data_IF_807300216015
#
_entry.id   IF_807300216015
#
_cell.length_a   1.000
_cell.length_b   1.000
_cell.length_c   1.000
_cell.angle_alpha   90.00
_cell.angle_beta   90.00
_cell.angle_gamma   90.00
#
_symmetry.space_group_name_H-M   'P 1'
#
loop_
_entity.id
_entity.type
_entity.pdbx_description
1 polymer ?
#
# COMPACT_ATOMS: atom_id res chain seq x y z
N UNK A 1 54.28 -24.99 -21.16
CA UNK A 1 53.28 -24.46 -21.08
C UNK A 1 52.86 -23.90 -19.87
N UNK A 2 53.25 -22.76 -19.45
CA UNK A 2 53.08 -22.37 -17.72
C UNK A 2 51.46 -22.43 -17.93
N UNK A 3 50.61 -22.72 -17.08
CA UNK A 3 49.22 -22.71 -16.92
C UNK A 3 49.38 -21.20 -16.12
N UNK A 4 49.11 -20.44 -16.68
CA UNK A 4 48.34 -19.02 -15.79
C UNK A 4 47.70 -19.27 -14.82
N UNK A 5 47.61 -19.28 -13.40
CA UNK A 5 47.05 -19.37 -12.42
C UNK A 5 46.00 -18.71 -12.12
N UNK A 6 45.17 -19.11 -12.19
CA UNK A 6 43.69 -17.67 -12.24
C UNK A 6 44.23 -16.59 -10.38
N UNK A 7 44.10 -15.67 -10.65
CA UNK A 7 44.55 -14.52 -9.55
C UNK A 7 43.44 -14.93 -8.35
N UNK A 8 44.29 -15.27 -7.34
CA UNK A 8 43.50 -15.68 -6.18
C UNK A 8 42.62 -14.17 -5.56
N UNK A 9 41.28 -14.11 -5.97
CA UNK A 9 40.55 -13.12 -5.72
C UNK A 9 40.11 -12.46 -4.40
N UNK A 10 40.70 -14.00 -3.31
CA UNK A 10 40.18 -14.06 -2.21
C UNK A 10 41.46 -13.14 -1.18
N UNK A 11 42.20 -13.02 -1.62
CA UNK A 11 43.58 -12.28 -0.81
C UNK A 11 43.28 -10.58 -0.50
N UNK A 12 43.77 -10.34 0.54
CA UNK A 12 43.80 -8.98 0.77
C UNK A 12 44.38 -7.97 -0.42
N UNK A 13 45.26 -8.26 -0.47
CA UNK A 13 45.87 -7.53 -1.55
C UNK A 13 45.16 -7.89 -2.96
N UNK A 14 44.80 -9.10 -3.93
CA UNK A 14 44.16 -8.91 -4.62
C UNK A 14 43.11 -8.20 -4.29
N UNK A 15 42.14 -8.31 -3.68
CA UNK A 15 41.04 -7.09 -3.28
C UNK A 15 41.82 -5.69 -2.54
N UNK A 16 42.73 -5.25 -2.29
CA UNK A 16 43.18 -4.40 -2.38
C UNK A 16 43.44 -3.33 -3.92
N UNK A 17 43.99 -4.17 -4.59
CA UNK A 17 44.35 -4.37 -6.21
C UNK A 17 43.19 -3.52 -6.88
N UNK A 18 41.80 -5.07 -6.68
CA UNK A 18 40.56 -5.04 -7.15
C UNK A 18 39.85 -3.58 -6.64
N UNK A 19 39.55 -3.14 -5.50
CA UNK A 19 39.31 -1.74 -4.92
C UNK A 19 39.96 -0.84 -5.59
N UNK A 20 41.13 -0.62 -5.85
CA UNK A 20 41.69 0.28 -6.32
C UNK A 20 41.58 0.88 -7.84
N UNK A 21 41.66 -0.66 -8.84
CA UNK A 21 41.26 -0.37 -9.84
C UNK A 21 39.52 -0.39 -10.47
N UNK A 22 38.95 -0.32 -9.40
CA UNK A 22 37.34 0.02 -9.51
C UNK A 22 37.09 1.50 -8.91
N UNK A 23 38.51 2.46 -8.11
CA UNK A 23 38.17 3.76 -7.64
C UNK A 23 38.17 4.78 -8.97
N UNK A 24 38.89 4.23 -9.75
CA UNK A 24 39.45 5.53 -10.79
C UNK A 24 38.21 5.80 -11.31
N UNK A 25 38.36 7.33 -12.14
CA UNK A 25 37.12 7.93 -12.18
C UNK A 25 36.17 6.81 -13.75
N UNK A 26 37.39 6.36 -14.63
CA UNK A 26 37.04 5.77 -16.06
C UNK A 26 36.17 4.42 -15.24
N UNK A 27 36.50 3.88 -14.48
CA UNK A 27 35.82 2.80 -13.85
C UNK A 27 34.53 2.79 -13.51
N UNK A 28 34.92 3.97 -12.57
CA UNK A 28 33.05 4.41 -11.98
C UNK A 28 32.24 5.05 -12.84
N UNK A 29 33.25 5.85 -13.61
CA UNK A 29 32.17 5.82 -15.07
C UNK A 29 31.30 4.65 -16.00
N UNK A 30 32.44 3.91 -15.68
CA UNK A 30 31.96 2.58 -16.67
C UNK A 30 31.00 1.79 -15.69
N UNK A 31 30.95 1.61 -14.20
CA UNK A 31 30.32 0.70 -13.68
C UNK A 31 28.80 2.05 -13.69
N UNK A 32 28.70 3.13 -13.63
CA UNK A 32 27.51 3.91 -13.44
C UNK A 32 27.17 3.73 -14.86
N UNK A 33 27.70 3.64 -15.83
CA UNK A 33 26.91 3.36 -17.50
C UNK A 33 26.04 1.72 -17.38
N UNK A 34 27.12 0.50 -16.76
CA UNK A 34 26.17 -0.31 -16.59
C UNK A 34 25.30 0.10 -15.62
N UNK A 35 24.92 0.56 -14.52
CA UNK A 35 24.21 0.33 -13.46
C UNK A 35 22.78 1.28 -14.18
N UNK A 36 23.35 1.94 -15.23
CA UNK A 36 22.12 2.60 -15.80
C UNK A 36 21.79 1.99 -16.67
N UNK A 37 22.16 0.56 -17.26
CA UNK A 37 21.61 -0.27 -18.64
C UNK A 37 20.04 -0.60 -18.28
N UNK A 38 19.48 -0.97 -19.01
CA UNK A 38 17.96 -1.57 -18.92
C UNK A 38 18.28 -3.09 -18.37
N UNK A 39 19.14 -3.70 -19.16
CA UNK A 39 19.15 -5.10 -18.25
C UNK A 39 19.36 -5.10 -17.21
N UNK A 40 20.91 -4.01 -16.50
CA UNK A 40 21.47 -4.30 -15.22
C UNK A 40 19.20 -3.44 -14.40
N UNK A 41 19.31 -2.97 -15.11
CA UNK A 41 17.89 -2.49 -14.13
C UNK A 41 17.12 -3.35 -14.01
N UNK A 42 16.50 -4.11 -15.17
CA UNK A 42 15.91 -5.56 -14.84
C UNK A 42 16.10 -6.25 -14.17
N UNK A 43 17.34 -6.50 -14.25
CA UNK A 43 17.89 -8.00 -13.55
C UNK A 43 17.38 -7.08 -12.21
N UNK A 44 17.67 -6.34 -11.68
CA UNK A 44 17.93 -5.99 -9.96
C UNK A 44 16.10 -5.34 -9.78
N UNK A 45 15.12 -4.53 -10.49
CA UNK A 45 13.82 -5.25 -10.48
C UNK A 45 13.59 -6.32 -9.93
N UNK A 46 14.04 -7.68 -11.38
CA UNK A 46 13.80 -9.14 -10.82
C UNK A 46 13.87 -9.08 -9.76
N UNK A 47 15.19 -8.96 -9.14
CA UNK A 47 15.79 -9.75 -8.21
C UNK A 47 14.94 -9.31 -6.54
N UNK A 48 14.78 -7.80 -6.93
CA UNK A 48 14.07 -7.17 -5.31
C UNK A 48 12.63 -7.31 -5.25
N UNK A 49 11.66 -7.69 -6.85
CA UNK A 49 10.47 -8.14 -6.71
C UNK A 49 10.51 -9.89 -6.38
N UNK A 50 11.62 -10.64 -6.17
CA UNK A 50 11.70 -11.73 -5.87
C UNK A 50 11.89 -11.96 -4.27
N UNK A 51 11.81 -13.45 -3.73
CA UNK A 51 11.19 -14.28 -3.34
C UNK A 51 12.48 -13.58 -1.51
N UNK A 52 13.83 -13.82 -2.72
CA UNK A 52 15.16 -13.76 -2.09
C UNK A 52 15.58 -12.42 -1.79
N UNK A 53 15.14 -11.61 -2.82
CA UNK A 53 14.96 -9.85 -2.54
C UNK A 53 14.51 -9.21 -1.04
N UNK A 54 13.22 -9.78 -1.48
CA UNK A 54 11.97 -9.93 -0.37
C UNK A 54 12.38 -10.20 1.00
N UNK A 55 13.24 -11.43 1.24
CA UNK A 55 13.38 -11.75 2.52
C UNK A 55 15.11 -10.89 2.96
N UNK A 56 15.64 -10.21 2.03
CA UNK A 56 16.75 -9.51 2.41
C UNK A 56 16.33 -8.10 3.25
N UNK A 57 15.55 -7.29 2.27
CA UNK A 57 14.94 -6.34 2.31
C UNK A 57 13.97 -6.20 3.75
N UNK A 58 13.67 -8.01 3.93
CA UNK A 58 12.50 -7.83 5.40
C UNK A 58 14.32 -7.56 6.19
N UNK A 59 15.01 -8.97 6.09
CA UNK A 59 16.03 -8.73 7.39
C UNK A 59 16.63 -6.94 7.96
N UNK A 60 16.84 -6.49 6.33
CA UNK A 60 17.55 -5.51 6.42
C UNK A 60 17.01 -4.18 7.39
N UNK A 61 15.46 -3.97 6.67
CA UNK A 61 14.40 -3.18 7.83
C UNK A 61 14.26 -3.69 9.42
N UNK A 62 14.64 -5.10 9.71
CA UNK A 62 14.26 -5.38 11.14
C UNK A 62 15.80 -4.99 11.96
N UNK A 63 17.06 -5.02 10.64
CA UNK A 63 17.94 -4.42 11.98
C UNK A 63 17.65 -2.86 12.65
N UNK A 64 18.62 -2.70 13.85
CA UNK A 64 18.45 -1.58 14.90
C UNK A 64 19.20 -0.43 13.71
N UNK A 65 20.40 -0.18 13.29
CA UNK A 65 20.99 0.59 12.92
C UNK A 65 19.62 1.35 11.46
N UNK A 66 19.15 0.32 10.90
CA UNK A 66 17.78 0.56 9.98
C UNK A 66 16.77 1.76 10.49
N UNK A 67 16.09 1.11 12.12
CA UNK A 67 15.40 1.72 12.72
C UNK A 67 15.69 2.88 13.39
N UNK A 68 17.22 2.88 13.86
CA UNK A 68 17.35 4.32 14.61
C UNK A 68 17.56 5.02 13.30
N UNK A 69 18.10 5.06 12.03
CA UNK A 69 18.17 5.98 10.66
C UNK A 69 16.64 6.49 10.53
N UNK A 70 15.54 5.66 10.47
CA UNK A 70 14.21 6.46 10.09
C UNK A 70 13.85 6.80 11.64
N UNK A 71 13.97 6.55 12.65
CA UNK A 71 13.81 7.08 13.49
C UNK A 71 14.30 8.55 13.33
N UNK A 72 15.05 8.43 12.89
CA UNK A 72 15.98 10.21 13.14
C UNK A 72 15.32 10.66 11.63
N UNK A 73 15.65 9.46 10.52
CA UNK A 73 14.86 10.52 9.47
C UNK A 73 13.43 11.25 10.14
N UNK A 74 12.65 10.66 10.81
CA UNK A 74 11.00 11.12 10.95
C UNK A 74 11.58 12.55 11.80
N UNK A 75 12.53 12.81 12.45
CA UNK A 75 12.72 13.81 12.99
C UNK A 75 13.09 15.01 12.45
N UNK A 76 13.73 14.28 11.09
CA UNK A 76 13.84 15.77 10.01
C UNK A 76 13.20 16.72 9.74
N UNK A 77 13.07 17.91 8.99
CA UNK A 77 11.86 18.65 8.79
C UNK A 77 11.23 18.21 7.25
N UNK A 78 12.03 17.17 6.78
CA UNK A 78 12.03 16.35 5.43
C UNK A 78 10.45 14.94 5.73
N UNK A 79 11.28 14.21 6.81
CA UNK A 79 10.68 13.33 7.85
C UNK A 79 9.19 14.35 8.24
N UNK A 80 9.33 15.13 9.07
CA UNK A 80 8.01 16.25 9.36
C UNK A 80 7.01 16.40 8.35
N UNK A 81 7.49 16.97 7.14
CA UNK A 81 6.83 17.44 6.53
C UNK A 81 5.51 15.93 5.67
N UNK A 82 6.35 15.28 5.17
CA UNK A 82 6.27 13.91 4.28
C UNK A 82 5.00 13.37 5.63
N UNK A 83 5.12 13.34 6.66
CA UNK A 83 4.43 12.62 7.69
C UNK A 83 3.06 14.00 7.89
N UNK A 84 3.41 15.32 7.76
CA UNK A 84 2.00 16.01 7.76
C UNK A 84 1.58 16.32 6.17
N UNK A 85 1.86 15.57 5.16
CA UNK A 85 1.48 15.00 4.14
C UNK A 85 0.36 14.30 3.83
N UNK A 86 1.06 13.08 4.08
CA UNK A 86 0.04 11.89 4.58
C UNK A 86 -0.97 11.87 5.45
N UNK A 87 -0.89 12.31 6.49
CA UNK A 87 -2.03 12.76 7.90
C UNK A 87 -2.68 14.04 7.04
N UNK A 88 -2.33 14.90 6.08
CA UNK A 88 -3.22 15.87 5.98
C UNK A 88 -4.24 15.52 5.05
N UNK A 89 -4.27 14.20 3.87
CA UNK A 89 -4.68 13.59 3.50
C UNK A 89 -6.43 13.51 4.21
N UNK A 90 -7.54 13.71 4.09
CA UNK A 90 -8.48 13.24 4.08
C UNK A 90 -9.13 12.19 4.05
N UNK A 91 -9.01 11.21 3.14
CA UNK A 91 -9.16 9.96 3.18
C UNK A 91 -7.67 8.98 4.25
N UNK A 92 -6.86 9.51 4.71
CA UNK A 92 -6.13 8.89 5.87
C UNK A 92 -6.77 9.61 7.02
N UNK A 93 -7.53 10.84 7.51
CA UNK A 93 -8.46 11.04 8.49
C UNK A 93 -9.66 10.01 8.86
N UNK A 94 -10.23 10.15 7.58
CA UNK A 94 -11.69 9.49 7.47
C UNK A 94 -11.35 7.98 7.87
N UNK A 95 -10.14 7.08 6.77
CA UNK A 95 -9.87 5.86 7.25
C UNK A 95 -9.90 5.54 9.17
N UNK A 96 -9.14 6.42 9.74
CA UNK A 96 -8.86 6.38 11.16
C UNK A 96 -10.01 6.15 11.74
N UNK A 97 -10.42 7.50 11.71
CA UNK A 97 -12.15 7.75 12.04
C UNK A 97 -12.62 6.55 11.99
N UNK A 98 -13.37 6.00 10.73
CA UNK A 98 -14.16 5.04 11.12
C UNK A 98 -13.71 3.82 11.36
N UNK A 99 -12.49 3.34 11.30
CA UNK A 99 -11.85 1.91 11.81
C UNK A 99 -11.84 2.35 13.80
N UNK A 100 -12.04 3.74 13.71
CA UNK A 100 -12.36 3.93 15.81
C UNK A 100 -13.77 3.93 15.84
N UNK A 101 -14.15 3.91 14.87
CA UNK A 101 -16.10 3.66 14.79
C UNK A 101 -16.43 2.45 15.13
N UNK A 102 -16.07 1.34 13.48
CA UNK A 102 -16.06 -0.15 13.82
C UNK A 102 -15.70 -0.91 14.76
N UNK A 103 -14.66 -0.20 15.82
CA UNK A 103 -14.07 -0.77 16.56
C UNK A 103 -15.06 0.07 18.29
N UNK A 104 -15.94 0.62 18.22
CA UNK A 104 -16.54 1.10 19.25
C UNK A 104 -15.86 2.36 19.96
N UNK A 105 -14.44 2.96 19.56
CA UNK A 105 -13.53 3.13 20.27
C UNK A 105 -13.60 5.06 19.92
N UNK A 106 -14.85 5.39 19.33
CA UNK A 106 -14.85 6.27 18.54
C UNK A 106 -15.49 7.38 19.81
N UNK A 107 -15.02 8.25 20.85
CA UNK A 107 -15.91 8.60 21.41
C UNK A 107 -16.06 10.60 20.22
N UNK A 108 -17.36 10.66 20.40
CA UNK A 108 -17.68 11.60 19.51
C UNK A 108 -17.11 11.63 18.44
N UNK A 109 -18.08 10.78 17.34
CA UNK A 109 -17.22 10.96 15.92
C UNK A 109 -18.51 11.92 15.07
N UNK A 110 -17.33 12.78 14.28
CA UNK A 110 -18.11 14.20 13.35
C UNK A 110 -17.96 14.15 12.32
N UNK A 111 -16.77 13.66 11.72
CA UNK A 111 -16.59 13.51 10.37
C UNK A 111 -17.34 12.81 9.49
N UNK A 112 -17.65 11.46 9.50
CA UNK A 112 -18.55 10.54 9.31
C UNK A 112 -19.81 10.89 9.22
N UNK A 113 -20.91 11.34 10.62
CA UNK A 113 -22.01 11.93 10.59
C UNK A 113 -22.31 12.80 9.98
N UNK A 114 -21.33 14.28 10.12
CA UNK A 114 -21.29 15.13 9.27
C UNK A 114 -21.76 14.75 7.45
N UNK A 115 -21.12 13.95 7.37
CA UNK A 115 -21.70 13.33 5.76
C UNK A 115 -22.77 12.96 5.38
N UNK A 116 -23.42 12.00 6.42
CA UNK A 116 -24.56 11.34 6.02
C UNK A 116 -24.18 9.89 6.04
N UNK A 117 -23.25 9.70 6.23
CA UNK A 117 -22.88 8.03 5.65
C UNK A 117 -23.06 7.35 6.90
N UNK A 118 -22.81 7.86 8.12
CA UNK A 118 -23.17 6.84 9.34
C UNK A 118 -23.56 7.44 10.89
N UNK A 119 -24.44 7.36 11.59
CA UNK A 119 -25.56 8.65 12.52
C UNK A 119 -24.14 8.37 13.69
N UNK A 120 -23.43 7.06 14.47
CA UNK A 120 -22.60 6.64 15.45
C UNK A 120 -22.00 5.28 15.34
N UNK A 121 -21.19 4.98 16.21
CA UNK A 121 -20.63 3.63 16.28
C UNK A 121 -20.91 2.67 16.33
N UNK A 122 -22.52 2.39 16.76
CA UNK A 122 -23.61 1.49 16.80
C UNK A 122 -24.27 0.83 15.02
N UNK A 123 -24.44 2.51 14.20
CA UNK A 123 -25.04 2.36 12.93
C UNK A 123 -23.85 1.75 12.14
N UNK A 124 -22.45 2.02 12.41
CA UNK A 124 -21.38 1.64 12.05
C UNK A 124 -21.16 0.28 11.97
N UNK A 125 -20.99 -0.14 13.35
CA UNK A 125 -21.04 -1.74 13.59
C UNK A 125 -22.19 -2.38 13.08
N UNK A 126 -23.57 -2.02 12.89
CA UNK A 126 -25.00 -2.70 12.48
C UNK A 126 -24.61 -3.12 11.05
N UNK A 127 -24.41 -1.57 10.16
CA UNK A 127 -24.23 -2.17 8.29
C UNK A 127 -23.03 -3.31 9.09
N UNK A 128 -22.27 -3.04 9.09
CA UNK A 128 -20.70 -4.09 9.30
C UNK A 128 -21.19 -5.66 9.39
N UNK A 129 -21.86 -5.69 10.84
CA UNK A 129 -22.51 -7.00 11.34
C UNK A 129 -23.43 -7.62 9.68
N UNK A 130 -24.19 -6.99 9.37
CA UNK A 130 -25.33 -7.39 8.19
C UNK A 130 -24.63 -8.20 7.22
N UNK A 131 -23.55 -7.35 7.22
CA UNK A 131 -22.98 -7.90 5.72
C UNK A 131 -21.80 -8.48 6.02
N UNK A 132 -21.69 -9.84 7.34
CA UNK A 132 -20.51 -10.94 7.80
C UNK A 132 -21.28 -11.83 6.87
N UNK A 133 -19.61 -12.45 6.49
CA UNK A 133 -19.72 -14.04 6.13
C UNK A 133 -19.53 -14.76 7.43
N UNK A 134 -19.69 -15.96 7.58
CA UNK A 134 -19.93 -17.14 8.82
C UNK A 134 -19.09 -16.89 9.66
N UNK A 135 -17.21 -16.55 9.19
CA UNK A 135 -15.61 -16.53 9.63
C UNK A 135 -16.14 -15.18 10.36
N UNK A 136 -15.99 -14.09 9.88
CA UNK A 136 -16.32 -12.61 10.14
C UNK A 136 -17.01 -12.26 11.88
N UNK A 137 -16.18 -11.85 12.38
CA UNK A 137 -16.66 -11.07 13.84
C UNK A 137 -15.89 -9.53 13.98
N UNK A 138 -16.77 -9.02 15.19
CA UNK A 138 -16.27 -8.00 15.50
C UNK A 138 -14.64 -7.79 16.05
N UNK A 139 -14.39 -9.19 16.42
CA UNK A 139 -13.01 -9.06 17.37
C UNK A 139 -11.70 -9.78 16.10
N UNK A 140 -12.13 -10.01 15.02
CA UNK A 140 -11.14 -10.34 13.83
C UNK A 140 -10.88 -9.61 13.18
N UNK A 141 -11.42 -8.45 13.17
CA UNK A 141 -11.24 -6.97 12.69
C UNK A 141 -9.73 -6.27 12.64
N UNK A 142 -9.03 -6.01 11.88
CA UNK A 142 -7.46 -5.54 11.92
C UNK A 142 -6.33 -5.60 11.27
N UNK A 143 -5.22 -5.29 11.17
CA UNK A 143 -4.32 -5.39 10.47
C UNK A 143 -4.14 -6.90 9.98
N UNK A 144 -3.84 -7.21 8.87
CA UNK A 144 -2.58 -8.45 8.58
C UNK A 144 -1.53 -8.52 9.02
N UNK A 145 -1.66 -9.90 9.72
CA UNK A 145 -0.17 -10.53 10.02
C UNK A 145 0.51 -11.21 8.88
N UNK A 146 1.99 -11.72 9.17
CA UNK A 146 2.43 -12.18 8.28
C UNK A 146 1.79 -13.79 8.31
N UNK A 147 1.61 -14.48 9.07
CA UNK A 147 1.29 -15.79 9.39
C UNK A 147 -0.63 -15.99 9.42
N UNK A 148 -1.01 -14.84 8.77
CA UNK A 148 -3.14 -14.87 8.24
C UNK A 148 -2.76 -15.35 7.21
N UNK A 149 -3.92 -16.51 7.67
CA UNK A 149 -4.60 -17.59 6.06
C UNK A 149 -5.71 -16.60 5.18
N UNK A 150 -6.28 -17.02 4.42
CA UNK A 150 -7.74 -16.37 3.74
C UNK A 150 -8.78 -16.64 4.68
N UNK A 151 -9.47 -15.65 5.49
CA UNK A 151 -11.01 -15.83 6.01
C UNK A 151 -10.33 -15.85 7.88
N UNK A 152 -9.35 -15.31 8.17
CA UNK A 152 -9.02 -15.05 9.47
C UNK A 152 -8.75 -14.17 10.29
N UNK A 153 -8.59 -12.51 9.38
CA UNK A 153 -9.13 -11.31 9.60
C UNK A 153 -9.66 -10.52 8.60
N UNK A 154 -10.79 -9.67 8.82
CA UNK A 154 -10.90 -8.98 8.10
C UNK A 154 -10.80 -7.39 8.04
N UNK A 155 -10.72 -6.41 6.91
CA UNK A 155 -10.72 -4.84 6.92
C UNK A 155 -12.04 -4.30 6.25
N UNK A 156 -11.88 -3.34 6.86
CA UNK A 156 -13.06 -2.35 5.73
C UNK A 156 -12.43 -2.12 3.90
N UNK A 157 -13.29 -3.03 3.54
CA UNK A 157 -13.09 -3.06 2.04
C UNK A 157 -13.56 -1.63 1.48
N UNK A 158 -13.26 -1.23 -0.10
CA UNK A 158 -14.30 -0.16 -0.83
C UNK A 158 -14.67 -1.18 -1.87
N UNK A 159 -15.89 -0.80 -2.20
CA UNK A 159 -16.26 -1.49 -3.35
C UNK A 159 -15.33 -1.00 -4.90
N UNK A 160 -15.73 0.37 -4.91
CA UNK A 160 -15.11 1.54 -5.66
C UNK A 160 -13.26 2.00 -4.74
N UNK A 161 -12.38 1.55 -4.95
CA UNK A 161 -11.00 2.15 -4.48
C UNK A 161 -11.12 3.76 -3.89
N UNK A 162 -10.27 4.13 -3.16
CA UNK A 162 -10.26 5.47 -2.92
C UNK A 162 -9.70 6.08 -3.94
N UNK A 163 -8.98 5.33 -4.12
CA UNK A 163 -8.23 6.10 -5.03
C UNK A 163 -8.96 6.68 -6.54
N UNK A 164 -10.10 6.78 -6.71
CA UNK A 164 -10.67 6.79 -8.26
C UNK A 164 -11.56 8.64 -7.77
N UNK A 165 -11.78 8.79 -6.61
CA UNK A 165 -12.35 9.60 -5.73
C UNK A 165 -11.62 10.88 -5.31
N UNK A 166 -11.99 12.00 -5.78
CA UNK A 166 -11.15 13.61 -5.65
C UNK A 166 -11.87 13.50 -4.25
N UNK A 167 -10.58 14.04 -3.10
CA UNK A 167 -11.33 13.87 -2.11
C UNK A 167 -11.48 15.42 -1.78
N UNK A 168 -11.19 16.60 -2.69
CA UNK A 168 -11.27 17.99 -2.82
C UNK A 168 -13.22 17.70 -3.32
N UNK A 169 -13.87 17.66 -3.54
CA UNK A 169 -15.29 17.27 -4.04
C UNK A 169 -16.24 16.76 -3.20
N UNK A 170 -16.73 16.91 -2.10
CA UNK A 170 -17.35 17.09 -0.90
C UNK A 170 -18.07 15.54 -1.33
N UNK A 171 -18.98 15.95 -2.17
CA UNK A 171 -19.81 14.60 -3.29
C UNK A 171 -19.00 13.04 -3.44
N UNK A 172 -17.77 13.70 -3.93
CA UNK A 172 -16.80 12.37 -3.93
C UNK A 172 -16.83 11.68 -2.70
N UNK A 173 -16.16 12.51 -1.46
CA UNK A 173 -16.03 11.95 -0.47
C UNK A 173 -17.14 11.27 0.56
N UNK A 174 -18.59 11.88 0.17
CA UNK A 174 -19.45 11.80 0.68
C UNK A 174 -19.93 10.01 0.30
N UNK A 175 -19.83 10.01 -1.52
CA UNK A 175 -20.08 8.25 -2.21
C UNK A 175 -18.99 8.03 -1.38
N UNK A 176 -17.64 7.60 -1.67
CA UNK A 176 -16.64 7.00 -1.32
C UNK A 176 -16.77 6.53 0.05
N UNK A 177 -16.99 7.12 1.40
CA UNK A 177 -17.30 6.63 2.02
C UNK A 177 -18.72 6.54 2.70
N UNK A 178 -19.80 6.38 1.98
CA UNK A 178 -21.34 6.14 2.03
C UNK A 178 -21.34 4.58 2.27
N UNK A 179 -22.27 3.85 3.23
CA UNK A 179 -22.50 2.66 3.34
C UNK A 179 -22.31 1.61 2.62
N UNK A 180 -22.98 1.84 1.08
CA UNK A 180 -23.40 1.07 -0.42
C UNK A 180 -21.96 0.55 -0.52
N UNK A 181 -20.71 2.04 -0.37
CA UNK A 181 -19.46 1.69 -1.12
C UNK A 181 -18.65 0.74 0.49
N UNK A 182 -19.06 0.43 1.17
CA UNK A 182 -17.95 0.04 2.33
C UNK A 182 -18.70 -1.57 2.60
N UNK A 183 -17.77 -2.67 3.19
CA UNK A 183 -18.10 -3.73 2.83
C UNK A 183 -17.08 -4.52 4.32
N UNK A 184 -17.51 -5.23 4.69
CA UNK A 184 -15.97 -6.30 5.35
C UNK A 184 -15.81 -7.16 4.72
N UNK A 185 -14.35 -7.46 4.02
CA UNK A 185 -13.93 -7.82 3.06
C UNK A 185 -12.58 -8.85 3.73
N UNK A 186 -12.43 -9.57 3.41
CA UNK A 186 -10.68 -10.29 3.96
C UNK A 186 -9.78 -9.71 3.58
N UNK A 187 -8.99 -9.43 4.76
CA UNK A 187 -7.85 -9.10 5.02
C UNK A 187 -6.89 -9.18 3.85
N UNK A 188 -6.14 -10.15 3.58
CA UNK A 188 -5.63 -10.69 2.55
C UNK A 188 -5.68 -10.48 1.21
N UNK A 189 -6.94 -10.99 0.75
CA UNK A 189 -7.73 -10.20 -0.47
C UNK A 189 -7.86 -9.17 -0.63
N UNK A 190 -8.03 -8.28 0.58
CA UNK A 190 -7.81 -7.04 0.28
C UNK A 190 -6.54 -6.48 -0.12
N UNK A 191 -5.88 -6.83 0.87
CA UNK A 191 -4.51 -6.26 0.37
C UNK A 191 -4.25 -6.56 -1.11
N UNK A 192 -3.76 -7.80 -1.42
CA UNK A 192 -3.82 -8.32 -2.99
C UNK A 192 -4.53 -7.63 -3.82
N UNK A 193 -5.90 -7.47 -3.72
CA UNK A 193 -6.56 -6.54 -4.39
C UNK A 193 -5.93 -5.06 -5.07
N UNK A 194 -5.81 -4.37 -3.73
CA UNK A 194 -4.95 -3.01 -3.81
C UNK A 194 -5.87 -2.40 -4.48
N UNK A 195 -5.98 -1.71 -5.53
CA UNK A 195 -6.35 -0.30 -5.97
C UNK A 195 -7.21 -0.96 -7.54
N UNK A 196 -7.38 -2.08 -7.71
CA UNK A 196 -7.47 -2.92 -8.73
C UNK A 196 -9.20 -2.94 -8.87
N UNK A 197 -10.02 -2.63 -9.94
CA UNK A 197 -11.16 -3.29 -9.96
C UNK A 197 -11.61 -4.65 -10.12
N UNK A 198 -12.26 -4.98 -8.95
CA UNK A 198 -12.68 -6.70 -9.43
C UNK A 198 -14.15 -6.74 -9.16
N UNK A 199 -15.21 -5.62 -9.93
CA UNK A 199 -16.43 -5.69 -9.90
C UNK A 199 -16.88 -5.95 -11.87
N UNK A 200 -17.99 -7.08 -12.23
CA UNK A 200 -18.38 -6.90 -13.23
C UNK A 200 -19.34 -5.77 -13.33
N UNK A 201 -19.29 -5.44 -14.70
CA UNK A 201 -20.40 -4.08 -15.54
C UNK A 201 -21.67 -3.69 -14.48
N UNK A 202 -22.07 -4.96 -14.27
CA UNK A 202 -23.52 -5.23 -13.73
C UNK A 202 -23.95 -4.29 -12.46
N UNK A 203 -21.90 -5.15 -11.71
CA UNK A 203 -22.18 -4.31 -9.98
C UNK A 203 -22.13 -3.35 -10.07
N UNK A 204 -21.12 -2.60 -11.24
CA UNK A 204 -21.08 -1.13 -11.24
C UNK A 204 -21.82 -0.21 -11.65
N UNK A 205 -22.93 -0.86 -11.79
CA UNK A 205 -24.04 -0.17 -12.74
C UNK A 205 -25.10 -0.11 -11.31
N UNK A 206 -24.79 -1.19 -10.00
CA UNK A 206 -25.90 -1.09 -9.38
C UNK A 206 -25.08 -0.48 -8.53
N UNK A 207 -23.84 0.23 -8.19
CA UNK A 207 -23.34 1.32 -7.43
C UNK A 207 -23.19 2.90 -8.25
N UNK A 208 -24.08 2.94 -8.83
CA UNK A 208 -23.89 3.87 -9.95
C UNK A 208 -24.20 5.14 -9.30
N UNK A 209 -25.04 5.19 -7.96
CA UNK A 209 -25.27 6.71 -6.91
C UNK A 209 -24.00 6.84 -5.73
N UNK A 210 -22.98 5.99 -6.03
CA UNK A 210 -21.31 6.05 -5.19
C UNK A 210 -20.68 6.24 -6.17
N UNK A 211 -20.87 6.71 -7.84
CA UNK A 211 -19.77 6.88 -8.67
C UNK A 211 -19.05 8.41 -8.45
N UNK A 212 -17.51 8.25 -8.50
CA UNK A 212 -17.05 9.69 -8.84
C UNK A 212 -17.72 10.81 -9.41
N UNK A 213 -18.20 11.83 -9.03
CA UNK A 213 -18.66 13.20 -9.84
C UNK A 213 -18.43 12.87 -10.99
N UNK A 214 -17.24 12.72 -11.24
CA UNK A 214 -16.68 12.74 -12.89
C UNK A 214 -16.98 11.61 -13.73
N UNK A 215 -17.33 10.66 -13.36
CA UNK A 215 -17.70 8.91 -14.08
C UNK A 215 -19.36 9.28 -14.37
N UNK A 216 -19.66 10.12 -15.18
CA UNK A 216 -21.04 10.47 -15.90
C UNK A 216 -21.49 8.65 -16.41
N UNK A 217 -20.74 7.87 -17.11
CA UNK A 217 -21.12 6.70 -17.42
C UNK A 217 -19.82 5.50 -17.16
N UNK A 218 -20.47 4.26 -17.64
CA UNK A 218 -19.22 2.67 -17.20
C UNK A 218 -18.62 3.38 -17.68
N UNK A 219 -17.83 3.75 -19.11
CA UNK A 219 -17.23 4.05 -19.76
C UNK A 219 -16.25 5.00 -19.27
N UNK A 220 -16.12 5.97 -18.71
CA UNK A 220 -15.70 7.32 -17.61
C UNK A 220 -15.34 6.81 -16.23
N UNK A 221 -15.87 5.65 -15.97
CA UNK A 221 -15.82 5.19 -14.61
C UNK A 221 -14.78 4.15 -14.91
N UNK A 222 -14.68 3.12 -15.43
CA UNK A 222 -13.66 2.28 -16.09
C UNK A 222 -12.09 2.88 -16.30
N UNK A 223 -12.17 4.61 -16.82
CA UNK A 223 -11.14 4.94 -17.49
C UNK A 223 -10.52 5.95 -16.00
N UNK A 224 -10.63 5.79 -14.87
CA UNK A 224 -10.47 5.94 -13.78
C UNK A 224 -9.65 4.97 -13.27
N UNK A 225 -9.48 3.80 -13.65
CA UNK A 225 -9.29 2.48 -12.71
C UNK A 225 -7.53 1.94 -13.79
N UNK A 226 -6.48 2.90 -12.57
CA UNK A 226 -4.97 2.47 -13.51
C UNK A 226 -4.51 0.89 -13.56
N UNK A 227 -5.50 0.45 -13.26
CA UNK A 227 -5.33 -1.37 -12.90
C UNK A 227 -6.62 -2.22 -13.53
N UNK A 228 -6.90 -2.27 -14.25
CA UNK A 228 -7.98 -3.48 -14.40
C UNK A 228 -7.34 -4.79 -14.12
N UNK A 229 -7.98 -5.54 -13.09
CA UNK A 229 -8.03 -7.18 -13.59
C UNK A 229 -8.95 -7.63 -14.03
N UNK A 230 -8.76 -8.31 -15.44
CA UNK A 230 -10.06 -9.12 -15.57
C UNK A 230 -9.69 -10.36 -15.08
#
# INVERSE_FOLDING_TARGET
MFSISDPCKTCPDCRAIDKKSKSTPEAKERIATYEQSDGRKAGRKKYWTGPKGKAVQSRHNKTEGRKVKMKAHWKTDKGKATKKRSSSKLSSKMLVSLRKMVQGKHDGPVSIPRLGCFRNNEDVQSHFKSLFEPWMTMQNQGPLRAKDGYNTRWHVGHRLPIAIFDEEVHEDVKRCWHARNLFPQCARRNVELGDALALTDAELLELKDSWPTRATCLASLKALFGRVKL
#
